data_IF_250872738727
#
_entry.id   IF_250872738727
#
_cell.length_a   1.000
_cell.length_b   1.000
_cell.length_c   1.000
_cell.angle_alpha   90.00
_cell.angle_beta   90.00
_cell.angle_gamma   90.00
#
_symmetry.space_group_name_H-M   'P 1'
#
loop_
_entity.id
_entity.type
_entity.pdbx_description
1 polymer ?
#
# COMPACT_ATOMS: atom_id res chain seq x y z
N UNK A 1 -27.30 21.84 23.38
CA UNK A 1 -26.25 20.98 23.89
C UNK A 1 -26.27 19.57 23.01
N UNK A 2 -26.88 19.22 21.90
CA UNK A 2 -26.50 18.31 21.04
C UNK A 2 -25.68 18.52 20.03
N UNK A 3 -25.66 19.92 19.14
CA UNK A 3 -24.40 19.77 18.53
C UNK A 3 -23.04 19.60 18.97
N UNK A 4 -22.54 19.65 20.25
CA UNK A 4 -21.41 19.60 20.44
C UNK A 4 -21.01 17.99 20.40
N UNK A 5 -21.86 16.84 21.05
CA UNK A 5 -21.85 15.63 21.01
C UNK A 5 -21.77 14.67 20.05
N UNK A 6 -22.64 15.22 18.93
CA UNK A 6 -23.14 14.89 17.71
C UNK A 6 -21.53 15.08 16.95
N UNK A 7 -20.59 16.28 16.79
CA UNK A 7 -19.35 16.48 16.72
C UNK A 7 -18.25 15.34 17.13
N UNK A 8 -18.74 14.91 18.40
CA UNK A 8 -17.72 14.52 18.57
C UNK A 8 -18.27 12.65 18.40
N UNK A 9 -18.95 12.38 18.33
CA UNK A 9 -19.30 10.96 17.54
C UNK A 9 -18.26 11.01 16.44
N UNK A 10 -18.78 11.81 15.66
CA UNK A 10 -18.43 12.00 14.11
C UNK A 10 -16.58 11.77 14.19
N UNK A 11 -15.74 12.80 14.82
CA UNK A 11 -14.50 12.75 15.34
C UNK A 11 -14.15 11.42 15.29
N UNK A 12 -15.04 10.79 16.47
CA UNK A 12 -14.67 9.49 16.73
C UNK A 12 -15.01 8.39 15.42
N UNK A 13 -15.60 8.28 14.93
CA UNK A 13 -15.91 7.56 13.41
C UNK A 13 -15.08 7.86 12.31
N UNK A 14 -14.74 9.32 12.16
CA UNK A 14 -13.95 9.87 11.28
C UNK A 14 -12.29 9.11 11.84
N UNK A 15 -11.94 9.22 12.90
CA UNK A 15 -10.89 8.63 13.58
C UNK A 15 -9.92 7.02 13.42
N UNK A 16 -11.37 6.48 13.80
CA UNK A 16 -11.25 5.26 13.08
C UNK A 16 -11.30 5.02 12.05
N UNK A 17 -11.77 5.48 11.04
CA UNK A 17 -11.73 5.44 9.63
C UNK A 17 -10.29 5.71 9.38
N UNK A 18 -9.77 6.86 9.42
CA UNK A 18 -8.36 7.10 9.44
C UNK A 18 -7.27 5.91 9.76
N UNK A 19 -7.66 4.77 10.90
CA UNK A 19 -6.67 3.90 11.17
C UNK A 19 -7.10 2.92 10.12
N UNK A 20 -8.14 2.75 10.06
CA UNK A 20 -8.31 1.72 9.02
C UNK A 20 -7.64 1.78 7.78
N UNK A 21 -7.96 2.99 6.94
CA UNK A 21 -6.73 3.22 5.71
C UNK A 21 -5.46 3.50 6.01
N UNK A 22 -4.83 3.67 7.60
CA UNK A 22 -3.58 3.45 7.81
C UNK A 22 -3.29 1.96 8.05
N UNK A 23 -3.50 1.32 8.54
CA UNK A 23 -3.84 -0.31 8.47
C UNK A 23 -3.69 -1.01 7.05
N UNK A 24 -4.41 -0.54 5.88
CA UNK A 24 -5.05 -1.07 4.76
C UNK A 24 -3.67 -0.51 3.88
N UNK A 25 -2.97 0.44 3.73
CA UNK A 25 -2.33 1.29 3.46
C UNK A 25 -0.52 0.47 3.85
N UNK A 26 -0.49 0.12 4.98
CA UNK A 26 0.54 -0.73 5.38
C UNK A 26 0.66 -1.71 5.03
N UNK A 27 -0.40 -2.82 4.84
CA UNK A 27 -0.57 -3.81 4.46
C UNK A 27 -0.23 -3.94 3.05
N UNK A 28 -0.57 -2.66 2.19
CA UNK A 28 -0.04 -2.62 0.69
C UNK A 28 1.56 -2.55 0.75
N UNK A 29 2.03 -1.60 1.31
CA UNK A 29 3.68 -0.98 1.64
C UNK A 29 4.43 -2.81 1.67
N UNK A 30 3.72 -3.59 2.86
CA UNK A 30 4.64 -4.57 2.97
C UNK A 30 4.41 -6.17 1.84
N UNK A 31 3.22 -6.08 1.22
CA UNK A 31 3.22 -6.17 -0.15
C UNK A 31 3.92 -6.04 -1.66
N UNK A 32 3.79 -4.87 -1.60
CA UNK A 32 4.43 -4.23 -2.37
C UNK A 32 6.42 -4.35 -2.10
N UNK A 33 7.01 -4.55 -0.94
CA UNK A 33 8.09 -5.05 -0.88
C UNK A 33 8.02 -6.22 -0.52
N UNK A 34 6.97 -7.84 -0.62
CA UNK A 34 7.37 -8.80 -1.06
C UNK A 34 7.51 -9.01 -2.65
N UNK A 35 6.85 -8.22 -3.58
CA UNK A 35 6.90 -8.44 -4.96
C UNK A 35 7.98 -8.05 -5.28
N UNK A 36 8.74 -6.77 -4.63
CA UNK A 36 10.08 -6.26 -4.79
C UNK A 36 11.13 -7.61 -4.56
N UNK A 37 10.98 -8.19 -3.54
CA UNK A 37 11.77 -9.47 -3.12
C UNK A 37 11.77 -10.68 -4.35
N UNK A 38 10.60 -10.81 -4.42
CA UNK A 38 10.37 -11.47 -5.62
C UNK A 38 10.72 -11.10 -7.00
N UNK A 39 10.77 -9.87 -7.41
CA UNK A 39 11.03 -9.40 -8.55
C UNK A 39 12.56 -9.34 -8.66
N UNK A 40 13.36 -9.31 -8.00
CA UNK A 40 15.05 -9.64 -7.70
C UNK A 40 15.06 -10.82 -7.92
N UNK A 41 14.39 -11.99 -7.63
CA UNK A 41 14.59 -13.46 -7.55
C UNK A 41 14.24 -14.04 -9.18
N UNK A 42 13.29 -13.63 -9.91
CA UNK A 42 13.20 -13.56 -11.11
C UNK A 42 13.95 -12.86 -12.15
N UNK A 43 14.43 -11.69 -11.94
CA UNK A 43 14.98 -10.98 -12.71
C UNK A 43 16.62 -11.77 -12.87
N UNK A 44 16.63 -12.30 -11.58
CA UNK A 44 18.27 -12.90 -11.39
C UNK A 44 18.37 -14.32 -12.06
N UNK A 45 17.28 -15.03 -12.36
CA UNK A 45 16.86 -16.17 -13.26
C UNK A 45 16.43 -15.78 -14.57
N UNK A 46 16.28 -14.39 -15.35
CA UNK A 46 16.29 -14.20 -16.05
C UNK A 46 17.86 -14.00 -16.99
N UNK A 47 18.74 -13.11 -15.78
CA UNK A 47 20.04 -12.83 -16.20
C UNK A 47 20.55 -13.78 -16.52
N UNK A 48 21.00 -14.99 -15.48
CA UNK A 48 21.97 -16.10 -15.79
C UNK A 48 21.80 -16.71 -16.96
N UNK A 49 20.43 -16.66 -17.56
CA UNK A 49 20.08 -17.73 -18.80
C UNK A 49 20.06 -16.49 -20.16
N UNK A 50 20.17 -15.71 -19.98
CA UNK A 50 20.12 -14.47 -21.02
C UNK A 50 20.45 -13.04 -20.48
N UNK A 51 21.74 -12.73 -20.00
CA UNK A 51 22.64 -12.01 -19.44
C UNK A 51 22.15 -10.61 -20.52
N UNK A 52 22.68 -10.58 -21.94
CA UNK A 52 22.56 -9.31 -22.89
C UNK A 52 21.16 -8.92 -22.80
N UNK A 53 20.29 -9.78 -23.38
CA UNK A 53 18.71 -9.76 -23.18
C UNK A 53 18.34 -8.94 -22.23
N UNK A 54 18.93 -9.24 -21.10
CA UNK A 54 18.23 -8.97 -19.78
C UNK A 54 18.66 -7.92 -19.23
N UNK A 55 19.76 -7.27 -19.43
CA UNK A 55 20.84 -6.28 -19.14
C UNK A 55 19.65 -5.30 -19.05
N UNK A 56 19.06 -4.87 -19.62
CA UNK A 56 18.02 -3.31 -19.02
C UNK A 56 16.66 -3.61 -18.10
N UNK A 57 16.50 -4.78 -16.93
CA UNK A 57 15.95 -5.36 -16.26
C UNK A 57 16.45 -4.54 -15.27
N UNK A 58 17.57 -3.75 -15.24
CA UNK A 58 18.61 -3.41 -14.18
C UNK A 58 17.58 -1.85 -14.05
N UNK A 59 16.40 -2.43 -13.15
CA UNK A 59 15.85 -1.03 -12.47
C UNK A 59 14.47 -1.50 -11.42
N UNK A 60 14.47 -0.59 -10.30
CA UNK A 60 13.80 -1.47 -9.19
C UNK A 60 12.50 -0.86 -9.89
N UNK A 61 11.41 -1.40 -9.34
CA UNK A 61 10.29 -0.96 -9.64
C UNK A 61 9.69 0.53 -8.59
N UNK A 62 10.60 0.54 -7.58
CA UNK A 62 10.31 1.82 -6.68
C UNK A 62 11.29 2.76 -6.89
N UNK A 63 12.14 2.74 -8.35
CA UNK A 63 12.94 4.13 -8.57
C UNK A 63 11.92 4.41 -8.83
N UNK A 64 10.53 4.68 -9.83
CA UNK A 64 9.66 5.92 -9.93
C UNK A 64 8.66 5.66 -8.42
N UNK A 65 8.89 5.20 -7.47
CA UNK A 65 7.84 5.23 -6.57
C UNK A 65 8.09 6.26 -5.06
N UNK A 66 8.42 8.01 -5.68
CA UNK A 66 8.43 8.67 -4.64
C UNK A 66 6.48 8.55 -4.11
N UNK A 67 6.74 7.39 -3.53
CA UNK A 67 5.66 7.20 -2.00
C UNK A 67 5.80 7.78 -1.01
N UNK A 68 5.49 9.39 -0.57
CA UNK A 68 5.54 9.89 0.24
C UNK A 68 4.64 9.29 1.39
N UNK A 69 4.69 8.73 1.65
CA UNK A 69 3.23 8.00 2.53
C UNK A 69 3.39 8.63 3.50
N UNK A 70 3.31 9.20 4.51
CA UNK A 70 3.47 10.06 5.56
C UNK A 70 2.34 9.13 6.29
N UNK A 71 2.86 8.17 7.37
CA UNK A 71 1.98 8.17 8.15
C UNK A 71 2.37 8.32 9.90
N UNK A 72 2.29 10.11 9.68
CA UNK A 72 2.47 10.86 10.88
C UNK A 72 1.09 10.85 11.63
N UNK A 73 1.09 9.72 12.53
CA UNK A 73 0.05 9.46 13.82
C UNK A 73 -0.62 11.10 13.96
N UNK A 74 -2.04 11.31 14.20
CA UNK A 74 -3.02 12.19 14.39
C UNK A 74 -2.35 13.19 15.11
N UNK A 75 -2.13 14.52 14.93
CA UNK A 75 -1.63 15.60 16.09
C UNK A 75 -2.91 15.93 16.96
N UNK A 76 -4.26 15.61 16.66
CA UNK A 76 -5.37 15.66 17.55
C UNK A 76 -5.25 14.72 18.33
N UNK A 77 -4.83 13.58 17.60
CA UNK A 77 -4.90 12.56 19.32
C UNK A 77 -4.15 13.09 20.67
N UNK A 78 -3.27 14.25 20.57
CA UNK A 78 -2.42 14.55 21.58
C UNK A 78 -3.61 15.71 22.29
N UNK A 79 -4.70 16.10 21.73
CA UNK A 79 -5.53 16.83 22.45
C UNK A 79 -6.50 15.97 23.07
N UNK A 80 -6.15 15.57 24.41
CA UNK A 80 -7.52 15.42 25.56
C UNK A 80 -8.46 16.41 25.46
N UNK A 81 -9.39 16.85 24.30
CA UNK A 81 -10.33 17.39 24.02
C UNK A 81 -11.67 16.92 25.13
N UNK A 82 -11.58 17.01 26.39
CA UNK A 82 -13.17 17.10 27.41
C UNK A 82 -14.20 17.65 26.04
N UNK A 83 -15.65 16.89 26.57
CA UNK A 83 -16.68 17.61 25.83
C UNK A 83 -16.78 18.73 25.94
N UNK A 84 -16.03 19.79 26.53
CA UNK A 84 -16.95 21.32 26.81
C UNK A 84 -16.25 22.49 25.94
N UNK A 85 -14.97 21.70 24.86
CA UNK A 85 -14.45 23.06 23.65
C UNK A 85 -14.94 22.35 22.62
N UNK A 86 -16.15 22.98 22.18
CA UNK A 86 -16.75 22.25 20.60
C UNK A 86 -15.93 23.13 19.55
N UNK A 87 -14.86 24.28 19.96
CA UNK A 87 -14.21 24.92 18.92
C UNK A 87 -13.53 24.07 18.47
N UNK A 88 -12.93 23.25 19.38
CA UNK A 88 -11.83 22.66 19.70
C UNK A 88 -11.89 20.82 18.91
N UNK A 89 -12.88 20.16 18.96
CA UNK A 89 -13.44 19.36 18.51
C UNK A 89 -13.69 19.59 17.15
N UNK A 90 -14.32 20.29 16.92
CA UNK A 90 -14.63 21.15 15.39
C UNK A 90 -13.26 21.12 14.55
N UNK A 91 -12.33 22.06 15.24
CA UNK A 91 -11.38 21.96 14.18
C UNK A 91 -10.39 20.51 14.40
N UNK A 92 -10.30 19.67 15.16
CA UNK A 92 -9.65 18.50 15.50
C UNK A 92 -10.64 17.39 14.13
N UNK A 93 -12.26 17.84 14.36
CA UNK A 93 -12.58 16.88 12.77
C UNK A 93 -12.32 17.24 11.84
N UNK A 94 -11.72 19.03 11.62
CA UNK A 94 -11.61 19.22 9.95
C UNK A 94 -10.44 18.75 10.10
N UNK A 95 -9.40 18.49 10.75
CA UNK A 95 -7.86 18.40 10.59
C UNK A 95 -8.42 16.48 9.91
N UNK A 96 -9.40 15.84 11.22
CA UNK A 96 -9.21 14.27 10.35
C UNK A 96 -9.86 14.12 9.35
N UNK A 97 -11.15 14.82 8.84
CA UNK A 97 -11.42 14.94 7.88
C UNK A 97 -10.45 14.94 6.56
N UNK A 98 -9.49 16.35 6.79
CA UNK A 98 -8.70 16.48 5.37
C UNK A 98 -7.64 15.20 5.08
N UNK A 99 -7.09 14.23 6.45
CA UNK A 99 -6.02 13.14 6.45
C UNK A 99 -7.05 12.39 6.21
N UNK A 100 -8.34 11.79 6.53
CA UNK A 100 -8.82 11.05 5.94
C UNK A 100 -8.78 10.60 4.57
N UNK A 101 -9.40 12.10 4.03
CA UNK A 101 -9.27 12.00 2.39
C UNK A 101 -8.06 12.12 2.08
N UNK A 102 -6.60 12.86 2.45
CA UNK A 102 -5.29 12.03 2.08
C UNK A 102 -4.76 10.93 1.39
N UNK A 103 -5.44 10.45 3.33
CA UNK A 103 -4.90 9.00 3.04
C UNK A 103 -5.64 8.03 2.24
N UNK A 104 -7.23 8.37 1.58
CA UNK A 104 -8.18 7.71 0.63
C UNK A 104 -7.00 8.07 -0.44
N UNK A 105 -6.83 8.97 -0.52
CA UNK A 105 -6.23 9.26 -2.19
C UNK A 105 -4.88 8.55 -2.55
N UNK A 106 -3.67 8.28 -1.25
CA UNK A 106 -2.33 7.94 -1.20
C UNK A 106 -2.80 6.44 -1.51
N UNK A 107 -3.89 6.19 -0.73
CA UNK A 107 -4.63 4.27 -0.72
C UNK A 107 -5.00 4.30 -2.36
N UNK A 108 -5.83 4.93 -2.99
CA UNK A 108 -5.89 4.51 -4.40
C UNK A 108 -4.86 4.41 -5.29
N UNK A 109 -3.70 5.68 -5.44
CA UNK A 109 -2.45 5.40 -5.80
C UNK A 109 -1.79 4.33 -5.68
N UNK A 110 -1.46 4.21 -4.08
CA UNK A 110 -0.51 2.47 -3.90
C UNK A 110 -1.50 1.52 -4.35
N UNK A 111 -2.68 1.54 -4.28
CA UNK A 111 -3.26 0.54 -4.96
C UNK A 111 -3.61 0.10 -6.17
N UNK A 112 -3.06 1.29 -6.71
CA UNK A 112 -3.12 1.10 -8.56
C UNK A 112 -1.63 1.11 -8.63
N UNK A 113 -0.64 1.12 -8.40
CA UNK A 113 0.65 0.46 -8.24
C UNK A 113 1.14 -0.90 -7.69
N UNK A 114 0.12 -1.49 -6.70
CA UNK A 114 0.45 -2.88 -6.34
C UNK A 114 -0.24 -3.71 -7.66
N UNK A 115 -1.04 -3.10 -8.12
CA UNK A 115 -1.95 -3.88 -8.83
C UNK A 115 -0.81 -3.96 -10.92
N UNK A 116 0.09 -2.83 -10.67
CA UNK A 116 0.77 -2.94 -11.82
C UNK A 116 1.70 -3.32 -11.86
N UNK A 117 2.27 -3.99 -10.44
CA UNK A 117 3.67 -4.66 -9.96
C UNK A 117 3.10 -6.42 -10.04
N UNK A 118 1.86 -6.69 -9.40
CA UNK A 118 1.54 -7.56 -9.46
C UNK A 118 1.61 -8.40 -10.94
N UNK A 119 1.15 -7.53 -11.60
CA UNK A 119 0.90 -7.57 -13.37
C UNK A 119 2.54 -8.15 -13.76
N UNK A 120 3.35 -6.89 -13.85
CA UNK A 120 4.53 -7.26 -14.03
C UNK A 120 5.50 -8.13 -13.47
N UNK A 121 5.00 -8.66 -11.73
CA UNK A 121 5.81 -9.99 -11.76
C UNK A 121 5.09 -11.47 -12.36
N UNK A 122 3.75 -11.25 -12.40
CA UNK A 122 3.51 -12.31 -13.37
C UNK A 122 3.95 -12.62 -14.79
N UNK A 123 4.38 -11.37 -15.40
CA UNK A 123 4.81 -11.61 -16.44
C UNK A 123 6.30 -12.10 -16.78
N UNK A 124 7.38 -11.60 -15.36
CA UNK A 124 8.68 -12.29 -14.87
C UNK A 124 8.22 -13.80 -14.78
N UNK A 125 7.29 -14.17 -13.74
CA UNK A 125 7.58 -15.19 -13.52
C UNK A 125 6.95 -16.24 -14.67
N UNK A 126 6.27 -15.96 -15.65
CA UNK A 126 6.10 -16.58 -16.62
C UNK A 126 7.65 -16.72 -17.77
N UNK A 127 8.08 -16.01 -17.81
CA UNK A 127 9.47 -15.78 -18.70
C UNK A 127 10.16 -16.71 -17.81
N UNK A 128 10.65 -16.16 -16.38
CA UNK A 128 11.30 -17.26 -15.90
C UNK A 128 11.08 -19.04 -15.57
N UNK A 129 9.63 -19.10 -15.90
CA UNK A 129 9.22 -20.23 -16.19
C UNK A 129 9.78 -21.38 -16.88
N UNK A 130 10.00 -20.75 -18.19
CA UNK A 130 10.90 -21.67 -19.43
C UNK A 130 12.14 -21.88 -19.16
N UNK A 131 12.59 -21.43 -18.12
CA UNK A 131 14.48 -21.88 -18.00
C UNK A 131 14.03 -22.40 -16.30
N UNK A 132 13.84 -21.84 -15.46
CA UNK A 132 13.76 -22.41 -14.29
C UNK A 132 12.06 -22.70 -13.75
N UNK A 133 11.58 -23.46 -13.83
CA UNK A 133 10.33 -23.71 -13.57
C UNK A 133 9.62 -23.98 -12.22
N UNK A 134 11.12 -24.35 -11.48
CA UNK A 134 10.84 -24.80 -9.96
C UNK A 134 11.08 -23.42 -9.43
N UNK A 135 11.68 -22.63 -9.64
CA UNK A 135 11.79 -21.34 -9.24
C UNK A 135 10.78 -20.48 -9.02
N UNK A 136 10.22 -20.35 -10.59
CA UNK A 136 9.05 -19.77 -10.38
C UNK A 136 7.98 -20.02 -10.33
N UNK A 137 7.69 -21.19 -10.18
CA UNK A 137 6.50 -22.10 -9.96
C UNK A 137 6.33 -21.56 -7.79
N UNK A 138 7.56 -21.61 -7.11
CA UNK A 138 7.92 -20.82 -5.76
C UNK A 138 7.39 -19.79 -5.77
N UNK A 139 8.01 -18.47 -6.05
CA UNK A 139 7.77 -17.29 -6.04
C UNK A 139 5.97 -17.08 -6.81
N UNK A 140 5.68 -18.09 -7.72
CA UNK A 140 3.82 -17.97 -8.15
C UNK A 140 3.14 -18.07 -7.05
N UNK A 141 3.46 -19.71 -6.13
CA UNK A 141 2.66 -19.90 -5.39
C UNK A 141 2.60 -18.73 -3.78
N UNK A 142 4.14 -18.88 -3.25
CA UNK A 142 4.15 -18.22 -2.31
C UNK A 142 3.90 -16.40 -2.15
N UNK A 143 3.80 -16.12 -3.59
CA UNK A 143 3.97 -14.44 -3.50
C UNK A 143 2.54 -13.97 -4.55
N UNK A 144 2.61 -14.64 -5.14
CA UNK A 144 2.31 -13.73 -6.83
C UNK A 144 0.68 -14.36 -6.67
N UNK A 145 0.23 -16.12 -6.61
CA UNK A 145 -0.85 -16.00 -6.55
C UNK A 145 -2.04 -15.32 -5.43
N UNK A 146 -1.51 -15.11 -4.24
CA UNK A 146 -1.92 -14.30 -2.89
C UNK A 146 -2.49 -12.99 -3.50
N UNK A 147 -1.42 -12.55 -4.15
CA UNK A 147 -1.20 -11.28 -4.70
C UNK A 147 -2.52 -10.58 -5.82
N UNK A 148 -2.62 -11.70 -6.83
CA UNK A 148 -3.41 -11.89 -7.79
C UNK A 148 -4.96 -12.11 -7.50
N UNK A 149 -5.34 -12.91 -6.26
CA UNK A 149 -6.53 -13.03 -5.46
C UNK A 149 -7.08 -11.86 -4.93
N UNK A 150 -5.39 -10.89 -4.23
CA UNK A 150 -6.17 -9.98 -3.66
C UNK A 150 -6.19 -8.25 -4.18
N UNK A 151 -5.80 -8.37 -5.59
CA UNK A 151 -5.64 -6.62 -5.89
C UNK A 151 -5.80 -7.54 -7.48
N UNK A 152 -5.89 -8.20 -8.01
CA UNK A 152 -6.98 -8.58 -9.50
C UNK A 152 -8.26 -8.49 -9.39
N UNK A 153 -8.47 -9.23 -8.26
CA UNK A 153 -9.82 -10.26 -8.48
C UNK A 153 -9.89 -11.28 -9.81
N UNK A 154 -8.77 -11.92 -9.77
CA UNK A 154 -8.64 -13.33 -10.73
C UNK A 154 -8.67 -14.45 -10.20
#
# INVERSE_FOLDING_TARGET
MGDCEELYERLAETRERVKDIESSLTEILDDLQKVASSEVDLISCLKSHAPDYFSWLDGSPADGLQLNVQLNGDPAAQAGAGPEDCTRVRQALIQATSREASLSFQMAEVGAVIRNEVIRLSGLAALCRHYEPERSERVSKETLYPLISKYLSL
#
